data_IF_756222700865
#
_entry.id   IF_756222700865
#
_cell.length_a   1.000
_cell.length_b   1.000
_cell.length_c   1.000
_cell.angle_alpha   90.00
_cell.angle_beta   90.00
_cell.angle_gamma   90.00
#
_symmetry.space_group_name_H-M   'P 1'
#
loop_
_entity.id
_entity.type
_entity.pdbx_description
1 polymer ?
#
# COMPACT_ATOMS: atom_id res chain seq x y z
N UNK A 1 10.67 23.76 40.92
CA UNK A 1 8.64 24.23 41.87
C UNK A 1 8.94 22.80 42.41
N UNK A 2 8.23 21.97 41.69
CA UNK A 2 7.82 20.42 42.35
C UNK A 2 8.92 19.78 43.86
N UNK A 3 10.04 20.06 43.20
CA UNK A 3 11.50 19.83 43.82
C UNK A 3 11.47 20.33 45.69
N UNK A 4 11.20 21.42 45.41
CA UNK A 4 11.15 22.09 46.70
C UNK A 4 9.62 21.77 47.87
N UNK A 5 8.53 21.61 46.68
CA UNK A 5 7.51 21.39 47.51
C UNK A 5 7.51 19.94 48.25
N UNK A 6 7.84 18.56 47.62
CA UNK A 6 8.58 17.77 48.38
C UNK A 6 9.80 17.40 49.23
N UNK A 7 10.79 18.26 48.87
CA UNK A 7 11.73 18.55 50.21
C UNK A 7 11.68 18.82 51.50
N UNK A 8 10.05 19.89 50.84
CA UNK A 8 9.66 20.94 52.46
C UNK A 8 8.54 19.59 53.15
N UNK A 9 7.70 19.12 52.35
CA UNK A 9 7.21 17.61 52.62
C UNK A 9 7.59 16.51 53.77
N UNK A 10 8.79 16.06 53.08
CA UNK A 10 9.78 14.91 53.73
C UNK A 10 10.61 16.11 54.79
N UNK A 11 10.81 16.98 54.67
CA UNK A 11 11.10 17.73 56.03
C UNK A 11 10.08 17.63 57.27
N UNK A 12 8.93 18.93 56.44
CA UNK A 12 7.87 18.85 57.75
C UNK A 12 7.38 17.28 58.54
N UNK A 13 7.10 16.29 57.74
CA UNK A 13 6.57 15.13 58.16
C UNK A 13 8.14 14.33 58.46
N UNK A 14 9.37 14.35 58.38
CA UNK A 14 10.13 14.23 59.13
C UNK A 14 10.35 14.94 60.67
N UNK A 15 10.16 16.01 60.84
CA UNK A 15 10.07 16.92 62.22
C UNK A 15 9.17 16.66 63.01
N UNK A 16 7.52 16.33 62.13
CA UNK A 16 6.69 15.83 63.03
C UNK A 16 6.57 14.32 63.91
N UNK A 17 7.32 13.53 62.82
CA UNK A 17 7.14 11.96 63.64
C UNK A 17 8.52 12.27 64.67
N UNK A 18 9.43 12.85 64.62
CA UNK A 18 10.15 12.97 65.55
C UNK A 18 9.45 13.76 67.45
N UNK A 19 8.32 14.75 66.84
CA UNK A 19 7.64 15.11 68.00
C UNK A 19 6.34 14.19 68.46
N UNK A 20 6.16 13.10 67.70
CA UNK A 20 5.64 12.13 68.31
C UNK A 20 5.96 11.32 68.97
N UNK A 21 7.44 10.97 69.25
CA UNK A 21 8.21 10.10 70.24
C UNK A 21 8.12 10.72 71.52
N UNK A 22 7.89 11.98 71.95
CA UNK A 22 8.52 12.68 72.58
C UNK A 22 7.92 13.31 73.84
N UNK A 23 6.05 13.22 73.63
CA UNK A 23 5.53 13.78 74.79
C UNK A 23 4.23 13.70 74.78
N UNK A 24 3.56 12.70 75.37
CA UNK A 24 2.60 12.31 76.36
C UNK A 24 2.47 12.95 77.77
N UNK A 25 2.57 13.95 78.01
CA UNK A 25 2.43 14.51 79.57
C UNK A 25 1.21 15.14 79.70
N UNK A 26 0.52 14.48 81.01
CA UNK A 26 -0.64 14.21 81.75
C UNK A 26 -0.80 15.79 82.28
N UNK A 27 -1.71 16.80 81.59
CA UNK A 27 -2.56 17.81 82.48
C UNK A 27 -2.12 19.35 81.71
N UNK A 28 -2.11 18.98 80.25
CA UNK A 28 -2.30 19.90 79.24
C UNK A 28 -3.91 19.77 78.71
N UNK A 29 -4.21 20.79 78.74
CA UNK A 29 -5.80 21.28 78.31
C UNK A 29 -5.70 21.51 76.64
N UNK A 30 -6.69 20.75 76.06
CA UNK A 30 -7.33 20.48 74.83
C UNK A 30 -7.11 22.09 74.03
N UNK A 31 -6.96 23.25 74.22
CA UNK A 31 -6.53 24.30 73.31
C UNK A 31 -5.43 25.18 74.24
N UNK A 32 -4.83 25.20 75.26
CA UNK A 32 -3.86 25.63 75.97
C UNK A 32 -2.52 25.85 75.26
N UNK A 33 -2.07 27.09 74.45
CA UNK A 33 -0.67 26.97 73.79
C UNK A 33 0.60 27.90 74.94
N UNK A 34 1.10 27.32 75.60
CA UNK A 34 1.71 27.63 76.63
C UNK A 34 3.20 26.94 75.93
N UNK A 35 4.46 27.80 76.63
CA UNK A 35 5.88 27.05 76.38
C UNK A 35 5.93 25.89 77.25
N UNK A 36 6.38 24.87 76.83
CA UNK A 36 6.09 23.14 77.15
C UNK A 36 5.45 22.64 77.33
N UNK A 37 4.03 22.81 76.68
CA UNK A 37 2.45 21.79 76.44
C UNK A 37 2.66 21.89 74.82
N UNK A 38 2.52 20.14 74.53
CA UNK A 38 2.64 20.17 73.15
C UNK A 38 1.03 20.36 72.82
N UNK A 39 1.20 20.77 71.29
CA UNK A 39 -0.46 20.67 70.86
C UNK A 39 -1.24 19.69 70.93
N UNK A 40 -2.56 19.32 71.42
CA UNK A 40 -2.92 17.73 71.78
C UNK A 40 -3.14 17.03 70.12
N UNK A 41 -3.14 15.91 69.95
CA UNK A 41 -3.10 14.62 69.19
C UNK A 41 -3.96 15.05 68.37
N UNK A 42 -4.95 15.93 68.77
CA UNK A 42 -6.35 15.57 67.52
C UNK A 42 -5.95 16.62 66.64
N UNK A 43 -5.48 18.32 67.32
CA UNK A 43 -5.10 19.51 66.77
C UNK A 43 -4.18 18.89 65.70
N UNK A 44 -3.01 17.72 65.55
CA UNK A 44 -2.03 17.39 65.01
C UNK A 44 -2.87 16.65 64.07
N UNK A 45 -3.32 16.32 64.18
CA UNK A 45 -4.21 14.83 63.24
C UNK A 45 -4.97 15.77 62.00
N UNK A 46 -5.74 16.93 62.75
CA UNK A 46 -6.21 17.42 61.66
C UNK A 46 -5.68 18.42 60.84
N UNK A 47 -4.67 18.89 61.63
CA UNK A 47 -3.81 20.09 60.87
C UNK A 47 -2.40 19.38 60.24
N UNK A 48 -2.21 18.35 60.45
CA UNK A 48 -0.86 17.35 60.01
C UNK A 48 -1.55 16.65 58.73
N UNK A 49 -2.18 15.38 59.45
CA UNK A 49 -2.81 14.63 58.23
C UNK A 49 -3.78 15.33 57.51
N UNK A 50 -5.20 15.43 57.78
CA UNK A 50 -6.22 16.45 56.78
C UNK A 50 -5.94 17.00 55.67
N UNK A 51 -4.97 18.45 56.34
CA UNK A 51 -4.44 19.39 55.64
C UNK A 51 -3.62 19.44 54.65
N UNK A 52 -2.64 18.23 54.97
CA UNK A 52 -1.23 17.98 54.07
C UNK A 52 -1.97 17.05 53.05
N UNK A 53 -2.81 16.22 53.26
CA UNK A 53 -3.72 14.80 52.87
C UNK A 53 -4.51 15.98 51.26
N UNK A 54 -5.07 17.19 51.61
CA UNK A 54 -5.88 17.63 50.78
C UNK A 54 -4.78 18.75 50.03
N UNK A 55 -3.51 19.10 50.40
CA UNK A 55 -2.52 19.74 49.83
C UNK A 55 -2.35 18.66 48.61
N UNK A 56 -1.72 17.63 49.24
CA UNK A 56 -1.34 16.48 48.32
C UNK A 56 -2.46 15.96 47.35
N UNK A 57 -3.72 16.18 47.15
CA UNK A 57 -4.58 16.10 46.40
C UNK A 57 -5.04 16.62 45.36
N UNK A 58 -5.25 18.33 46.07
CA UNK A 58 -4.71 19.52 45.19
C UNK A 58 -3.90 19.00 44.23
N UNK A 59 -2.39 19.26 44.52
CA UNK A 59 -0.99 19.14 44.19
C UNK A 59 -1.32 17.66 42.76
N UNK A 60 -1.86 16.51 43.42
CA UNK A 60 -1.52 15.10 42.35
C UNK A 60 -2.66 15.74 41.17
N UNK A 61 -3.84 16.16 41.86
CA UNK A 61 -5.22 16.83 40.63
C UNK A 61 -4.49 17.10 39.84
N UNK A 62 -3.65 19.04 40.27
CA UNK A 62 -3.17 19.20 39.28
C UNK A 62 -2.27 18.60 38.35
N UNK A 63 -1.51 18.11 38.73
CA UNK A 63 -0.42 17.36 38.19
C UNK A 63 -1.52 16.66 37.04
N UNK A 64 -1.64 15.98 37.53
CA UNK A 64 -3.04 14.68 36.80
C UNK A 64 -3.77 15.44 35.29
N UNK A 65 -4.35 16.84 35.95
CA UNK A 65 -4.52 17.49 34.81
C UNK A 65 -3.84 18.23 33.89
N UNK A 66 -3.16 18.45 34.10
CA UNK A 66 -2.06 18.90 33.38
C UNK A 66 -1.21 18.04 32.44
N UNK A 67 -1.19 16.81 32.55
CA UNK A 67 -0.58 15.83 31.83
C UNK A 67 -2.04 14.80 31.10
N UNK A 68 -2.86 14.97 31.61
CA UNK A 68 -4.08 14.58 30.37
C UNK A 68 -4.21 15.74 29.62
N UNK A 69 -4.24 17.10 30.03
CA UNK A 69 -4.41 17.97 28.86
C UNK A 69 -3.07 18.20 27.72
N UNK A 70 -2.45 17.63 28.29
CA UNK A 70 -1.42 17.55 27.30
C UNK A 70 -0.92 16.32 26.34
N UNK A 71 -1.68 15.11 26.84
CA UNK A 71 -1.92 13.93 26.23
C UNK A 71 -3.21 14.23 25.09
N UNK A 72 -4.32 14.99 25.75
CA UNK A 72 -5.54 15.01 24.47
C UNK A 72 -4.96 16.20 23.72
N UNK A 73 -4.19 16.94 23.54
CA UNK A 73 -3.43 17.99 22.54
C UNK A 73 -2.39 16.65 21.77
N UNK A 74 -1.74 15.87 22.28
CA UNK A 74 -1.18 14.99 21.74
C UNK A 74 -1.64 14.32 20.56
N UNK A 75 -2.66 13.88 21.42
CA UNK A 75 -3.70 12.38 20.90
C UNK A 75 -4.75 13.43 18.95
N UNK A 76 -4.70 14.93 19.94
CA UNK A 76 -5.46 15.54 18.71
C UNK A 76 -4.61 15.83 17.70
N UNK A 77 -3.59 15.87 17.88
CA UNK A 77 -2.40 16.35 16.83
C UNK A 77 -2.12 15.15 16.23
N UNK A 78 -2.22 13.89 16.59
CA UNK A 78 -1.46 13.31 15.92
C UNK A 78 -2.79 12.39 15.20
N UNK A 79 -4.26 12.55 15.45
CA UNK A 79 -5.52 12.36 14.73
C UNK A 79 -5.64 13.19 13.26
N UNK A 80 -4.64 14.41 13.48
CA UNK A 80 -4.81 15.18 12.23
C UNK A 80 -3.60 14.72 11.61
N UNK A 81 -2.44 14.60 11.63
CA UNK A 81 -1.54 13.78 11.08
C UNK A 81 -2.15 12.78 10.11
N UNK A 82 -2.70 11.91 10.94
CA UNK A 82 -3.35 10.09 10.35
C UNK A 82 -3.97 10.84 9.62
N UNK A 83 -5.31 11.65 9.66
CA UNK A 83 -6.23 12.08 8.25
C UNK A 83 -5.34 12.83 7.16
N UNK A 84 -4.53 13.50 7.84
CA UNK A 84 -3.95 14.42 6.50
C UNK A 84 -3.00 12.94 5.88
N UNK A 85 -2.32 12.21 6.13
CA UNK A 85 -1.46 11.14 5.14
C UNK A 85 -2.70 10.24 4.80
N UNK A 86 -3.83 9.67 5.48
CA UNK A 86 -5.05 9.16 4.67
C UNK A 86 -5.36 10.05 3.55
N UNK A 87 -5.56 10.72 3.57
CA UNK A 87 -6.09 11.61 2.51
C UNK A 87 -4.74 11.70 0.96
N UNK A 88 -3.78 12.00 1.54
CA UNK A 88 -2.51 11.91 0.84
C UNK A 88 -2.24 10.80 0.11
N UNK A 89 -2.65 9.44 0.84
CA UNK A 89 -2.37 8.44 0.42
C UNK A 89 -3.41 7.53 -0.74
N UNK A 90 -4.44 8.60 -0.43
CA UNK A 90 -5.82 8.58 -1.41
C UNK A 90 -5.80 8.74 -2.64
N UNK A 91 -5.58 10.53 -2.48
CA UNK A 91 -4.74 11.28 -3.57
C UNK A 91 -3.90 10.46 -4.59
N UNK A 92 -2.83 9.73 -3.77
CA UNK A 92 -2.06 9.16 -4.45
C UNK A 92 -2.27 7.79 -5.09
N UNK A 93 -3.11 7.08 -4.59
CA UNK A 93 -3.93 6.29 -4.78
C UNK A 93 -4.20 6.10 -6.54
N UNK A 94 -5.31 7.09 -6.41
CA UNK A 94 -6.24 7.91 -7.36
C UNK A 94 -5.49 8.19 -8.71
N UNK A 95 -4.62 8.78 -8.42
CA UNK A 95 -3.55 9.31 -9.62
C UNK A 95 -2.76 7.71 -9.98
N UNK A 96 -2.84 7.07 -8.96
CA UNK A 96 -1.87 6.07 -9.66
C UNK A 96 -2.57 5.11 -10.27
N UNK A 97 -3.83 4.76 -10.22
CA UNK A 97 -5.02 3.99 -11.04
C UNK A 97 -4.72 4.33 -12.32
N UNK A 98 -5.71 6.04 -12.31
CA UNK A 98 -5.74 6.75 -13.66
C UNK A 98 -4.40 6.57 -14.13
N UNK A 99 -2.84 6.36 -13.86
CA UNK A 99 -1.82 6.98 -14.80
C UNK A 99 -1.40 5.37 -15.46
N UNK A 100 -1.60 4.21 -14.19
CA UNK A 100 -1.75 3.09 -15.06
C UNK A 100 -2.85 2.19 -15.75
N UNK A 101 -4.21 2.86 -15.79
CA UNK A 101 -4.97 3.50 -16.92
C UNK A 101 -4.46 3.31 -18.29
N UNK A 102 -3.73 5.07 -18.27
CA UNK A 102 -3.20 5.37 -19.44
C UNK A 102 -1.98 4.40 -19.88
N UNK A 103 -1.35 4.62 -18.99
CA UNK A 103 -0.18 3.29 -19.59
C UNK A 103 -0.54 2.33 -20.01
N UNK A 104 -1.61 1.44 -19.96
CA UNK A 104 -2.31 0.13 -20.46
C UNK A 104 -2.73 0.25 -21.52
N UNK A 105 -3.61 1.17 -21.58
CA UNK A 105 -3.93 1.83 -22.55
C UNK A 105 -2.93 2.18 -24.29
N UNK A 106 -1.95 3.00 -23.22
CA UNK A 106 -1.03 3.32 -24.58
C UNK A 106 -0.44 1.60 -25.48
N UNK A 107 0.02 0.88 -24.24
CA UNK A 107 0.68 -0.57 -24.74
C UNK A 107 -0.65 -0.80 -25.76
N UNK A 108 -2.01 -0.92 -25.43
CA UNK A 108 -2.88 -1.81 -26.32
C UNK A 108 -2.78 -0.78 -27.28
N UNK A 109 -2.53 0.46 -27.69
CA UNK A 109 -2.41 1.37 -29.05
C UNK A 109 -1.31 0.93 -29.97
N UNK A 110 -0.10 0.44 -29.24
CA UNK A 110 1.20 0.04 -29.28
C UNK A 110 0.43 -0.88 -30.47
N UNK A 111 0.66 -2.09 -29.51
CA UNK A 111 0.56 -3.66 -29.73
C UNK A 111 -0.70 -3.59 -31.14
N UNK A 112 -1.57 -2.69 -31.11
CA UNK A 112 -2.41 -2.63 -32.15
C UNK A 112 -1.52 -2.23 -33.32
N UNK A 113 -0.87 -1.10 -33.61
CA UNK A 113 -0.09 -0.82 -34.28
C UNK A 113 0.75 -1.36 -34.95
N UNK A 114 1.86 -2.17 -34.17
CA UNK A 114 2.52 -3.01 -34.48
C UNK A 114 2.22 -4.43 -35.57
N UNK A 115 0.78 -5.03 -34.97
CA UNK A 115 -0.02 -5.54 -35.14
C UNK A 115 -0.40 -5.79 -37.05
N UNK A 116 -0.98 -3.84 -36.92
CA UNK A 116 -1.05 -3.80 -38.38
C UNK A 116 -0.15 -3.57 -39.34
N UNK A 117 0.62 -3.36 -38.48
CA UNK A 117 2.52 -2.92 -39.48
C UNK A 117 2.70 -4.30 -39.98
N UNK A 118 2.35 -5.32 -38.91
CA UNK A 118 3.16 -6.85 -39.58
C UNK A 118 2.39 -7.39 -40.72
N UNK A 119 1.28 -7.05 -40.90
CA UNK A 119 -0.34 -7.51 -41.71
C UNK A 119 0.15 -6.75 -42.78
N UNK A 120 0.64 -5.31 -42.92
CA UNK A 120 0.92 -4.84 -44.38
C UNK A 120 2.51 -5.23 -44.91
N UNK A 121 3.29 -5.09 -43.87
CA UNK A 121 4.79 -5.74 -44.65
C UNK A 121 4.11 -7.39 -45.10
N UNK A 122 3.67 -8.21 -44.72
CA UNK A 122 3.19 -9.57 -45.23
C UNK A 122 2.12 -9.52 -46.25
N UNK A 123 1.17 -8.65 -46.60
CA UNK A 123 0.56 -8.09 -47.59
C UNK A 123 1.35 -7.37 -48.73
N UNK A 124 2.30 -7.17 -48.73
CA UNK A 124 3.33 -6.23 -49.23
C UNK A 124 4.06 -7.43 -50.37
N UNK A 125 4.11 -9.06 -49.72
CA UNK A 125 4.03 -9.72 -50.55
C UNK A 125 3.21 -10.73 -52.05
N UNK A 126 2.02 -9.99 -51.60
CA UNK A 126 0.63 -10.40 -52.80
C UNK A 126 0.80 -9.28 -53.68
N UNK A 127 1.07 -8.43 -53.66
CA UNK A 127 1.22 -7.06 -54.23
C UNK A 127 2.33 -7.54 -55.71
N UNK A 128 1.30 -6.92 -57.11
CA UNK A 128 2.37 -6.91 -58.12
C UNK A 128 2.69 -5.60 -58.22
N UNK A 129 3.99 -5.39 -57.83
CA UNK A 129 4.91 -4.04 -57.59
C UNK A 129 6.30 -4.36 -58.07
N UNK A 130 6.87 -3.29 -58.70
CA UNK A 130 8.83 -3.46 -59.15
C UNK A 130 9.66 -4.42 -57.87
N UNK A 131 10.49 -4.66 -57.95
CA UNK A 131 10.83 -5.94 -57.29
C UNK A 131 11.80 -4.53 -56.32
N UNK A 132 12.26 -3.87 -56.70
CA UNK A 132 13.02 -2.66 -56.14
C UNK A 132 11.79 -1.89 -55.16
N UNK A 133 11.24 -1.72 -55.72
CA UNK A 133 10.07 -0.85 -54.40
C UNK A 133 9.42 -1.68 -53.60
N UNK A 134 9.21 -3.14 -53.64
CA UNK A 134 9.08 -3.98 -52.83
C UNK A 134 9.66 -4.04 -51.73
N UNK A 135 11.14 -4.41 -51.87
CA UNK A 135 11.89 -4.58 -50.82
C UNK A 135 12.09 -3.19 -50.27
N UNK A 136 12.19 -1.96 -50.84
CA UNK A 136 12.40 -0.57 -49.97
C UNK A 136 11.30 -0.56 -49.08
N UNK A 137 10.00 -0.70 -49.50
CA UNK A 137 8.87 -0.74 -48.65
C UNK A 137 8.64 -1.61 -47.10
N UNK A 138 9.33 -2.98 -47.81
CA UNK A 138 9.39 -3.49 -46.62
C UNK A 138 10.45 -3.49 -45.50
N UNK A 139 12.01 -2.92 -45.87
CA UNK A 139 12.53 -2.41 -45.12
C UNK A 139 12.15 -0.88 -44.60
N UNK A 140 11.32 -0.06 -44.97
CA UNK A 140 10.41 0.64 -44.34
C UNK A 140 9.78 0.00 -43.25
N UNK A 141 8.94 -0.81 -43.44
CA UNK A 141 7.82 -1.12 -42.36
C UNK A 141 8.43 -2.41 -41.06
N UNK A 142 9.51 -2.86 -41.76
CA UNK A 142 10.71 -3.61 -40.74
C UNK A 142 11.43 -2.29 -39.73
N UNK A 143 11.62 -1.45 -40.44
CA UNK A 143 12.37 -0.47 -39.16
C UNK A 143 10.98 0.28 -38.61
N UNK A 144 10.24 0.23 -39.25
CA UNK A 144 8.88 1.03 -38.52
C UNK A 144 8.14 0.01 -37.32
N UNK A 145 8.15 -1.28 -37.46
CA UNK A 145 7.75 -2.50 -36.74
C UNK A 145 8.76 -2.35 -35.37
N UNK A 146 10.22 -2.47 -35.69
CA UNK A 146 10.88 -2.15 -35.13
C UNK A 146 10.89 -1.15 -33.62
N UNK A 147 10.66 -0.11 -34.46
CA UNK A 147 10.07 1.08 -33.41
C UNK A 147 9.15 1.05 -32.66
N UNK A 148 8.43 0.66 -33.63
CA UNK A 148 7.21 0.53 -32.27
C UNK A 148 7.07 -0.53 -30.97
N UNK A 149 7.72 -1.64 -31.17
CA UNK A 149 8.82 -2.39 -30.51
C UNK A 149 9.66 -2.10 -29.14
N UNK A 150 10.09 -1.23 -29.93
CA UNK A 150 11.32 -0.43 -29.44
C UNK A 150 10.63 0.36 -28.04
N UNK A 151 9.32 1.55 -28.82
CA UNK A 151 8.70 2.01 -27.98
C UNK A 151 7.40 1.60 -26.77
N UNK A 152 7.26 0.30 -27.12
CA UNK A 152 6.45 -0.60 -26.49
C UNK A 152 7.40 -1.34 -25.19
N UNK A 153 8.73 -1.52 -25.35
CA UNK A 153 9.22 -1.81 -24.47
C UNK A 153 9.88 -0.72 -23.34
N UNK A 154 9.93 0.61 -23.59
CA UNK A 154 9.51 1.64 -22.75
C UNK A 154 8.86 1.73 -22.46
N UNK A 155 7.55 1.94 -22.70
CA UNK A 155 5.99 1.86 -22.20
C UNK A 155 6.30 0.66 -20.78
N UNK A 156 6.35 -0.18 -21.12
CA UNK A 156 6.27 -1.52 -20.45
C UNK A 156 7.52 -0.97 -18.77
N UNK A 157 8.87 -0.52 -19.51
CA UNK A 157 10.07 -0.41 -18.19
C UNK A 157 9.28 1.00 -17.92
N UNK A 158 8.76 1.86 -18.13
CA UNK A 158 7.95 3.34 -17.66
C UNK A 158 7.33 2.71 -16.73
N UNK A 159 5.96 1.48 -16.76
CA UNK A 159 5.20 0.71 -16.19
C UNK A 159 5.30 -0.05 -14.76
N UNK A 160 6.72 -0.89 -15.25
CA UNK A 160 7.45 -1.32 -14.01
C UNK A 160 8.30 -0.72 -12.94
N UNK A 161 8.60 0.83 -13.70
CA UNK A 161 8.83 2.18 -12.46
C UNK A 161 7.80 2.21 -11.77
N UNK A 162 6.85 2.70 -12.19
CA UNK A 162 5.60 3.25 -11.80
C UNK A 162 5.14 1.81 -10.57
N UNK A 163 5.16 0.67 -11.03
CA UNK A 163 4.51 -0.31 -10.44
C UNK A 163 5.49 -0.23 -8.93
N UNK A 164 6.64 0.07 -8.72
CA UNK A 164 7.58 0.50 -7.53
C UNK A 164 6.98 1.33 -6.56
N UNK A 165 6.93 2.65 -7.61
CA UNK A 165 6.45 3.75 -6.71
C UNK A 165 5.24 3.51 -6.42
N UNK A 166 4.21 2.71 -6.30
CA UNK A 166 3.09 2.55 -5.88
C UNK A 166 2.36 0.97 -5.29
N UNK A 167 3.63 0.42 -4.93
CA UNK A 167 3.65 -0.52 -4.15
C UNK A 167 3.54 -0.29 -2.60
N UNK A 168 3.83 0.90 -1.96
CA UNK A 168 2.77 1.24 -0.52
C UNK A 168 1.50 1.67 -0.62
N UNK A 169 0.85 2.08 -2.09
CA UNK A 169 -0.56 2.92 -2.03
C UNK A 169 -1.71 1.24 -2.54
N UNK A 170 -0.92 0.51 -3.86
CA UNK A 170 -2.19 -0.28 -4.11
C UNK A 170 -2.06 -1.49 -3.26
N UNK A 171 -2.87 -2.17 -3.68
CA UNK A 171 -3.10 -3.79 -3.26
C UNK A 171 -1.86 -4.39 -3.94
N UNK A 172 -0.98 -5.57 -3.03
CA UNK A 172 -0.37 -6.45 -3.04
C UNK A 172 -0.76 -7.40 -4.56
N UNK A 173 -1.67 -7.98 -4.53
CA UNK A 173 -2.68 -8.36 -5.37
C UNK A 173 -2.86 -7.87 -6.48
N UNK A 174 -3.30 -6.64 -6.75
CA UNK A 174 -3.01 -6.20 -8.00
C UNK A 174 -1.77 -5.63 -8.72
N UNK A 175 -0.62 -5.38 -7.86
CA UNK A 175 0.31 -4.84 -8.06
C UNK A 175 1.16 -6.54 -9.05
N UNK A 176 0.98 -7.48 -8.55
CA UNK A 176 1.57 -8.81 -8.57
C UNK A 176 1.09 -9.18 -9.98
N UNK A 177 -0.10 -8.92 -10.09
CA UNK A 177 -0.69 -8.90 -11.44
C UNK A 177 -0.38 -8.16 -12.79
N UNK A 178 -0.47 -6.91 -12.36
CA UNK A 178 -0.07 -5.88 -13.83
C UNK A 178 1.68 -6.53 -13.56
N UNK A 179 2.22 -6.16 -12.57
CA UNK A 179 3.51 -7.43 -13.06
C UNK A 179 4.15 -8.40 -13.78
N UNK A 180 3.16 -9.38 -13.80
CA UNK A 180 3.18 -10.61 -14.27
C UNK A 180 2.39 -10.33 -16.13
N UNK A 181 1.95 -9.43 -16.36
CA UNK A 181 1.34 -9.00 -17.45
C UNK A 181 2.52 -8.03 -17.59
N UNK A 182 3.35 -7.23 -17.53
CA UNK A 182 4.20 -6.53 -17.71
C UNK A 182 5.73 -7.74 -18.52
N UNK A 183 6.04 -8.56 -17.47
CA UNK A 183 6.65 -10.07 -17.70
C UNK A 183 6.24 -10.21 -18.71
N UNK A 184 5.38 -11.01 -18.85
CA UNK A 184 4.59 -11.45 -20.27
C UNK A 184 5.04 -10.49 -21.85
N UNK A 185 4.44 -9.64 -21.49
CA UNK A 185 4.61 -8.41 -22.43
C UNK A 185 6.08 -8.36 -23.09
N UNK A 186 7.26 -8.29 -22.04
CA UNK A 186 8.55 -8.49 -22.24
C UNK A 186 9.13 -9.30 -23.02
N UNK A 187 9.01 -10.54 -22.96
CA UNK A 187 8.74 -11.72 -23.30
C UNK A 187 8.18 -12.01 -24.94
N UNK A 188 7.78 -11.14 -25.17
CA UNK A 188 7.32 -10.83 -27.05
C UNK A 188 7.89 -10.53 -27.50
N UNK A 189 8.61 -11.67 -28.71
CA UNK A 189 9.11 -11.82 -29.54
C UNK A 189 8.62 -11.57 -30.79
N UNK A 190 8.62 -10.38 -31.86
CA UNK A 190 8.50 -10.61 -33.08
C UNK A 190 9.13 -12.31 -34.08
N UNK A 191 8.59 -13.41 -34.86
CA UNK A 191 9.07 -14.24 -35.20
C UNK A 191 9.85 -13.80 -36.81
N UNK A 192 10.65 -14.12 -36.81
CA UNK A 192 10.62 -14.01 -38.51
C UNK A 192 10.62 -15.16 -39.33
N UNK A 193 9.80 -15.90 -40.29
CA UNK A 193 9.98 -17.28 -40.49
C UNK A 193 10.97 -16.87 -41.81
N UNK A 194 11.67 -18.53 -42.27
CA UNK A 194 12.49 -18.29 -43.22
C UNK A 194 12.00 -17.64 -44.74
N UNK A 195 10.55 -17.03 -44.94
CA UNK A 195 10.26 -16.95 -46.03
C UNK A 195 9.86 -15.56 -46.08
N UNK A 196 10.87 -14.79 -45.04
CA UNK A 196 10.66 -13.46 -44.95
C UNK A 196 9.32 -12.73 -44.40
N UNK A 197 8.80 -13.63 -43.65
CA UNK A 197 7.01 -13.50 -43.27
C UNK A 197 7.04 -13.59 -41.76
N UNK A 198 6.87 -12.09 -41.20
CA UNK A 198 7.08 -11.69 -39.62
C UNK A 198 5.42 -12.16 -39.12
N UNK A 199 5.38 -13.10 -38.17
CA UNK A 199 4.28 -13.55 -37.62
C UNK A 199 4.39 -12.61 -36.13
N UNK A 200 3.54 -12.56 -35.57
CA UNK A 200 3.10 -12.32 -34.11
C UNK A 200 2.24 -12.99 -33.51
N UNK A 201 2.87 -14.01 -33.07
CA UNK A 201 2.15 -15.48 -32.51
C UNK A 201 1.22 -15.04 -31.22
N UNK A 202 1.53 -14.18 -30.55
CA UNK A 202 1.01 -13.93 -29.19
C UNK A 202 0.29 -12.62 -29.14
N UNK A 203 0.36 -12.22 -30.28
CA UNK A 203 -0.89 -10.43 -30.23
C UNK A 203 -2.14 -10.80 -29.88
N UNK A 204 -3.11 -11.87 -30.18
CA UNK A 204 -4.50 -12.13 -29.18
C UNK A 204 -4.34 -12.04 -27.88
N UNK A 205 -3.52 -13.29 -27.25
CA UNK A 205 -3.07 -13.35 -26.08
C UNK A 205 -2.78 -11.87 -24.93
N UNK A 206 -1.72 -11.57 -25.42
CA UNK A 206 -1.57 -9.84 -25.42
C UNK A 206 -2.18 -8.85 -25.11
N UNK A 207 -3.09 -9.08 -26.05
CA UNK A 207 -4.39 -7.80 -26.25
C UNK A 207 -5.55 -8.25 -25.48
N UNK A 208 -5.83 -9.45 -24.87
CA UNK A 208 -6.61 -10.18 -23.98
C UNK A 208 -5.69 -9.51 -22.43
N UNK A 209 -5.15 -10.10 -21.90
CA UNK A 209 -4.04 -10.10 -21.13
C UNK A 209 -4.33 -8.34 -20.32
N UNK A 210 -3.93 -7.62 -21.58
CA UNK A 210 -3.93 -5.88 -21.52
C UNK A 210 -5.21 -5.39 -21.35
N UNK A 211 -6.42 -6.05 -21.83
CA UNK A 211 -7.65 -5.73 -21.50
C UNK A 211 -8.08 -5.92 -20.32
N UNK A 212 -7.86 -7.02 -19.92
CA UNK A 212 -8.14 -7.54 -18.28
C UNK A 212 -7.56 -6.83 -17.52
N UNK A 213 -6.73 -6.14 -17.55
CA UNK A 213 -5.78 -5.32 -16.48
C UNK A 213 -6.32 -4.07 -16.34
N UNK A 214 -6.84 -3.13 -17.42
CA UNK A 214 -7.45 -2.13 -18.00
C UNK A 214 -9.28 -2.34 -17.25
N UNK A 215 -9.53 -3.35 -17.37
CA UNK A 215 -10.71 -3.79 -16.55
C UNK A 215 -11.13 -3.89 -15.48
N UNK A 216 -10.00 -4.51 -14.95
CA UNK A 216 -9.43 -4.39 -13.37
C UNK A 216 -9.27 -2.89 -13.25
N UNK A 217 -8.60 -2.17 -14.03
CA UNK A 217 -8.42 -1.18 -12.80
C UNK A 217 -9.85 -0.24 -13.10
N UNK A 218 -10.59 -0.51 -14.24
CA UNK A 218 -11.64 0.71 -13.92
C UNK A 218 -13.08 0.40 -13.27
N UNK A 219 -12.42 -1.11 -12.67
CA UNK A 219 -13.56 -1.39 -10.96
C UNK A 219 -13.20 -0.60 -9.73
N UNK A 220 -11.89 0.37 -10.12
CA UNK A 220 -11.34 1.08 -9.10
C UNK A 220 -12.60 2.60 -8.84
N UNK A 221 -13.21 2.68 -7.85
CA UNK A 221 -14.08 3.74 -7.08
C UNK A 221 -13.16 4.81 -6.80
N UNK A 222 -13.21 5.95 -7.12
CA UNK A 222 -12.52 6.82 -6.87
C UNK A 222 -13.53 7.38 -4.96
N UNK A 223 -14.92 7.72 -4.78
CA UNK A 223 -15.55 7.19 -4.02
C UNK A 223 -15.25 6.30 -2.54
N UNK A 224 -14.68 5.24 -3.06
CA UNK A 224 -14.66 3.86 -2.10
C UNK A 224 -12.99 4.21 -2.07
N UNK A 225 -12.09 4.33 -2.56
CA UNK A 225 -10.82 3.93 -2.73
C UNK A 225 -10.27 2.47 -3.05
N UNK A 226 -11.13 1.88 -3.46
CA UNK A 226 -11.09 0.47 -3.74
C UNK A 226 -11.51 -0.27 -4.78
N UNK A 227 -11.13 -1.57 -4.80
CA UNK A 227 -11.49 -1.91 -6.25
C UNK A 227 -12.88 -3.40 -5.77
N UNK A 228 -13.61 -3.00 -6.64
CA UNK A 228 -14.81 -4.09 -6.70
C UNK A 228 -14.32 -4.84 -7.23
N UNK A 229 -14.35 -6.49 -6.69
CA UNK A 229 -13.84 -7.73 -7.05
C UNK A 229 -14.44 -7.93 -8.67
N UNK A 230 -13.78 -8.06 -9.67
CA UNK A 230 -14.36 -9.16 -10.85
C UNK A 230 -14.37 -10.32 -10.54
N UNK A 231 -16.16 -11.09 -11.06
CA UNK A 231 -15.52 -12.31 -10.87
C UNK A 231 -15.23 -13.18 -12.38
N UNK A 232 -14.12 -14.17 -12.25
CA UNK A 232 -12.79 -14.36 -12.75
C UNK A 232 -13.35 -15.00 -13.96
N UNK A 233 -14.42 -15.69 -13.99
CA UNK A 233 -15.13 -16.26 -14.71
C UNK A 233 -15.29 -16.18 -16.36
N UNK A 234 -14.87 -15.05 -16.77
CA UNK A 234 -14.47 -14.76 -18.48
C UNK A 234 -12.89 -14.84 -18.72
N UNK A 235 -12.03 -14.50 -17.67
CA UNK A 235 -10.70 -15.34 -18.70
C UNK A 235 -9.98 -15.98 -18.01
N UNK A 236 -10.44 -17.23 -18.37
CA UNK A 236 -9.46 -18.71 -17.88
C UNK A 236 -7.92 -18.28 -18.77
N UNK A 237 -7.06 -17.54 -17.80
CA UNK A 237 -5.90 -17.83 -18.22
C UNK A 237 -5.12 -18.80 -17.62
N UNK A 238 -5.84 -19.26 -18.26
CA UNK A 238 -5.03 -21.29 -18.26
C UNK A 238 -5.21 -21.91 -19.25
N UNK A 239 -4.67 -21.73 -20.72
CA UNK A 239 -3.99 -22.28 -21.80
C UNK A 239 -3.49 -23.80 -21.42
N UNK A 240 -4.40 -24.90 -20.53
CA UNK A 240 -4.56 -25.89 -20.14
C UNK A 240 -5.38 -27.29 -20.96
N UNK A 241 -6.62 -26.60 -21.41
CA UNK A 241 -7.71 -27.17 -22.26
C UNK A 241 -7.31 -28.00 -23.52
N UNK A 242 -6.22 -26.92 -24.71
CA UNK A 242 -6.16 -27.87 -25.74
C UNK A 242 -4.50 -29.17 -25.86
N UNK A 243 -4.04 -29.56 -24.26
CA UNK A 243 -3.62 -30.35 -24.61
C UNK A 243 -4.49 -31.98 -24.14
N UNK A 244 -5.56 -31.87 -23.40
CA UNK A 244 -6.34 -33.06 -22.96
C UNK A 244 -7.22 -33.84 -24.17
N UNK A 245 -7.93 -32.70 -25.55
CA UNK A 245 -7.91 -33.24 -26.92
C UNK A 245 -7.43 -33.77 -28.17
N UNK A 246 -5.64 -33.35 -27.76
CA UNK A 246 -5.13 -34.64 -27.93
C UNK A 246 -4.53 -35.43 -27.69
N UNK A 247 -4.67 -35.77 -26.63
CA UNK A 247 -4.12 -36.75 -25.73
C UNK A 247 -5.84 -38.31 -25.85
N UNK A 248 -6.42 -37.36 -26.44
CA UNK A 248 -8.07 -37.90 -26.29
C UNK A 248 -7.59 -38.75 -27.92
N UNK A 249 -7.35 -38.04 -28.96
CA UNK A 249 -7.63 -38.77 -30.12
C UNK A 249 -6.51 -39.46 -30.58
N UNK A 250 -5.12 -38.75 -29.80
CA UNK A 250 -3.97 -40.13 -29.92
C UNK A 250 -3.89 -41.40 -29.27
N UNK A 251 -5.31 -41.77 -28.80
CA UNK A 251 -5.46 -43.00 -27.50
C UNK A 251 -6.56 -43.86 -28.70
N UNK A 252 -7.39 -43.32 -29.23
CA UNK A 252 -8.26 -44.00 -30.25
C UNK A 252 -8.09 -44.42 -31.43
N UNK A 253 -6.75 -44.00 -32.07
CA UNK A 253 -6.02 -44.25 -33.57
C UNK A 253 -5.31 -45.32 -33.30
N UNK A 254 -4.55 -45.86 -31.87
CA UNK A 254 -3.41 -46.73 -31.87
C UNK A 254 -4.17 -48.25 -30.84
N UNK A 255 -5.35 -48.30 -31.07
CA UNK A 255 -6.13 -49.01 -30.56
C UNK A 255 -6.91 -50.00 -32.00
N UNK A 256 -6.63 -49.68 -33.25
CA UNK A 256 -7.38 -50.56 -34.58
C UNK A 256 -6.67 -51.18 -35.14
N UNK A 257 -5.21 -51.27 -34.79
CA UNK A 257 -4.25 -51.69 -35.71
C UNK A 257 -3.80 -52.94 -35.11
N UNK A 258 -4.43 -53.49 -34.20
CA UNK A 258 -3.90 -54.97 -33.73
C UNK A 258 -5.63 -56.27 -33.03
N UNK A 259 -5.93 -56.58 -34.36
CA UNK A 259 -6.81 -57.61 -34.19
C UNK A 259 -7.28 -57.19 -36.09
N UNK A 260 -6.71 -57.87 -36.80
CA UNK A 260 -7.61 -58.99 -37.61
C UNK A 260 -6.47 -58.42 -38.98
#
# INVERSE_FOLDING_TARGET
MAYLFISGFLLKTGFTSIAYAAGGTSGCGMFEIREGCELGGWMHLILGDVVIGALLAIFLHILAHHNNIKLENNARVIQKIIEMQEEQRNRRKDYSVFNLKNLFTHMLHILGQVNKSVVNFNTTFDLDMEQKEKEWRQEVLRNEIQSEENRLARVIDTTRNNLLAVNDVLEPNIVNQIEGVCMYLSEIKLQESSFNIIHFPKYHTSKKKIKYVIEKLNTYTVESHSFTKIIEDNFDIHENKTKNNRKILNSTENKNCEDV
#
